data_IF_077316898652
#
_entry.id   IF_077316898652
#
_cell.length_a   1.000
_cell.length_b   1.000
_cell.length_c   1.000
_cell.angle_alpha   90.00
_cell.angle_beta   90.00
_cell.angle_gamma   90.00
#
_symmetry.space_group_name_H-M   'P 1'
#
loop_
_entity.id
_entity.type
_entity.pdbx_description
1 polymer ?
#
# COMPACT_ATOMS: atom_id res chain seq x y z
N UNK A 1 -14.77 5.06 -16.62
CA UNK A 1 -14.78 4.45 -15.36
C UNK A 1 -14.47 5.70 -13.74
N UNK A 2 -15.22 5.31 -13.05
CA UNK A 2 -15.67 6.21 -11.96
C UNK A 2 -14.52 5.09 -10.74
N UNK A 3 -13.69 5.63 -10.07
CA UNK A 3 -12.85 5.27 -8.84
C UNK A 3 -12.41 5.94 -7.85
N UNK A 4 -12.32 7.36 -8.31
CA UNK A 4 -12.18 7.96 -6.92
C UNK A 4 -13.29 8.98 -6.46
N UNK A 5 -13.54 9.22 -5.64
CA UNK A 5 -14.74 9.98 -4.98
C UNK A 5 -14.46 11.58 -5.89
N UNK A 6 -13.20 12.16 -5.57
CA UNK A 6 -12.92 13.53 -6.64
C UNK A 6 -13.27 13.54 -7.55
N UNK A 7 -13.39 11.92 -8.44
CA UNK A 7 -13.90 12.51 -9.88
C UNK A 7 -15.31 12.09 -9.74
N UNK A 8 -15.80 11.79 -8.74
CA UNK A 8 -17.82 11.73 -8.74
C UNK A 8 -18.01 13.29 -8.47
N UNK A 9 -16.99 14.02 -7.51
CA UNK A 9 -17.33 15.48 -7.33
C UNK A 9 -17.33 16.28 -8.49
N UNK A 10 -16.15 16.29 -9.51
CA UNK A 10 -15.93 16.58 -10.22
C UNK A 10 -17.27 16.76 -11.51
N UNK A 11 -17.53 15.87 -11.77
CA UNK A 11 -18.31 15.18 -12.74
C UNK A 11 -19.58 16.10 -12.15
N UNK A 12 -20.41 15.91 -10.70
CA UNK A 12 -21.03 16.81 -10.47
C UNK A 12 -21.31 18.12 -10.28
N UNK A 13 -19.79 18.83 -10.29
CA UNK A 13 -19.51 19.97 -10.11
C UNK A 13 -19.83 20.61 -11.82
N UNK A 14 -18.83 19.87 -13.30
CA UNK A 14 -19.10 20.00 -13.94
C UNK A 14 -20.00 19.51 -14.95
N UNK A 15 -20.44 19.16 -14.99
CA UNK A 15 -22.23 18.38 -15.43
C UNK A 15 -23.37 18.58 -14.49
N UNK A 16 -23.11 18.58 -13.62
CA UNK A 16 -24.34 19.27 -12.71
C UNK A 16 -24.75 20.88 -12.25
N UNK A 17 -23.67 21.34 -11.99
CA UNK A 17 -23.50 22.81 -11.54
C UNK A 17 -23.08 22.74 -9.81
N UNK A 18 -23.42 21.56 -9.55
CA UNK A 18 -23.28 21.27 -7.51
C UNK A 18 -22.13 21.95 -7.61
N UNK A 19 -22.26 22.51 -6.40
CA UNK A 19 -21.07 23.22 -5.67
C UNK A 19 -20.07 22.36 -4.69
N UNK A 20 -18.60 22.06 -5.25
CA UNK A 20 -17.91 20.62 -4.91
C UNK A 20 -18.38 20.94 -3.30
N UNK A 21 -18.20 21.93 -2.34
CA UNK A 21 -18.94 21.47 -1.19
C UNK A 21 -20.29 20.48 -0.59
N UNK A 22 -21.24 20.56 -1.45
CA UNK A 22 -22.41 20.09 -1.75
C UNK A 22 -22.35 18.54 -2.24
N UNK A 23 -20.52 18.82 -3.16
CA UNK A 23 -20.82 17.48 -4.08
C UNK A 23 -20.65 16.45 -3.07
N UNK A 24 -20.12 16.92 -2.06
CA UNK A 24 -19.55 15.79 -0.75
C UNK A 24 -20.43 15.32 -0.05
N UNK A 25 -21.48 16.19 0.33
CA UNK A 25 -22.99 15.54 0.50
C UNK A 25 -23.34 14.93 -0.14
N UNK A 26 -23.51 15.25 -1.39
CA UNK A 26 -24.47 13.82 -2.44
C UNK A 26 -23.54 12.68 -2.24
N UNK A 27 -22.11 12.27 -2.30
CA UNK A 27 -21.44 11.47 -2.25
C UNK A 27 -21.88 10.45 -0.67
N UNK A 28 -21.72 11.11 0.29
CA UNK A 28 -22.48 10.76 1.26
C UNK A 28 -23.61 10.62 1.80
N UNK A 29 -24.58 10.95 0.88
CA UNK A 29 -25.91 10.31 1.03
C UNK A 29 -26.22 9.73 0.31
N UNK A 30 -25.37 9.11 -0.75
CA UNK A 30 -25.63 7.86 -1.49
C UNK A 30 -24.77 6.85 -0.84
N UNK A 31 -24.01 6.62 -0.24
CA UNK A 31 -23.17 5.83 0.86
C UNK A 31 -24.17 5.46 1.86
N UNK A 32 -25.01 6.54 2.82
CA UNK A 32 -25.61 6.09 3.30
C UNK A 32 -26.91 5.70 3.24
N UNK A 33 -27.49 5.57 1.93
CA UNK A 33 -28.64 5.39 1.06
C UNK A 33 -30.06 6.10 1.42
N UNK A 34 -29.81 7.65 1.98
CA UNK A 34 -30.40 8.72 1.83
C UNK A 34 -31.50 8.83 0.80
N UNK A 35 -32.45 8.79 0.36
CA UNK A 35 -33.12 8.37 -0.64
C UNK A 35 -33.39 9.90 -1.38
N UNK A 36 -34.03 10.68 0.41
CA UNK A 36 -34.76 11.69 0.03
C UNK A 36 -33.52 12.53 -0.71
N UNK A 37 -32.67 13.28 0.21
CA UNK A 37 -31.53 13.59 -0.60
C UNK A 37 -30.65 13.10 -1.79
N UNK A 38 -31.10 12.04 -1.97
CA UNK A 38 -30.75 11.48 -3.45
C UNK A 38 -31.50 11.77 -4.65
N UNK A 39 -33.08 11.96 -4.23
CA UNK A 39 -33.37 12.13 -5.23
C UNK A 39 -33.58 14.29 -5.57
N UNK A 40 -33.07 14.53 -4.51
CA UNK A 40 -33.07 16.19 -4.77
C UNK A 40 -31.49 16.46 -5.30
N UNK A 41 -30.60 15.77 -5.12
CA UNK A 41 -29.53 15.67 -5.75
C UNK A 41 -29.66 15.91 -7.50
N UNK A 42 -30.21 14.68 -7.63
CA UNK A 42 -30.31 14.05 -8.83
C UNK A 42 -31.42 14.90 -9.57
N UNK A 43 -32.44 15.55 -9.36
CA UNK A 43 -32.95 16.75 -10.19
C UNK A 43 -32.10 17.94 -9.95
N UNK A 44 -31.58 18.39 -9.04
CA UNK A 44 -30.46 19.37 -9.56
C UNK A 44 -29.40 19.33 -10.24
N UNK A 45 -29.05 18.22 -10.30
CA UNK A 45 -27.93 17.31 -11.39
C UNK A 45 -28.45 17.91 -13.04
N UNK A 46 -29.66 17.01 -12.76
CA UNK A 46 -30.33 17.18 -14.31
C UNK A 46 -30.34 18.30 -14.93
N UNK A 47 -31.17 18.79 -13.95
CA UNK A 47 -31.76 20.56 -14.29
C UNK A 47 -30.27 21.75 -14.57
N UNK A 48 -29.06 20.99 -13.65
CA UNK A 48 -27.80 21.62 -14.31
C UNK A 48 -27.20 21.22 -15.09
N UNK A 49 -27.51 20.17 -15.93
CA UNK A 49 -26.58 19.67 -16.81
C UNK A 49 -27.46 20.06 -18.20
N UNK A 50 -29.01 20.71 -18.10
CA UNK A 50 -29.68 20.60 -19.05
C UNK A 50 -29.00 22.15 -19.31
N UNK A 51 -29.00 22.86 -18.19
CA UNK A 51 -28.25 24.23 -18.94
C UNK A 51 -26.86 24.17 -19.14
N UNK A 52 -25.98 23.08 -19.42
CA UNK A 52 -25.17 22.75 -20.34
C UNK A 52 -25.13 22.14 -21.26
N UNK A 53 -25.91 21.80 -21.84
CA UNK A 53 -26.30 21.46 -23.36
C UNK A 53 -26.48 20.15 -23.26
N UNK A 54 -26.59 19.50 -22.04
CA UNK A 54 -26.62 17.81 -21.71
C UNK A 54 -28.23 17.47 -22.09
N UNK A 55 -28.37 16.23 -22.85
CA UNK A 55 -29.94 15.81 -23.13
C UNK A 55 -30.24 15.20 -21.98
N UNK A 56 -31.70 15.32 -21.22
CA UNK A 56 -31.93 14.74 -19.86
C UNK A 56 -31.53 13.20 -19.71
N UNK A 57 -31.77 12.84 -20.98
CA UNK A 57 -32.07 11.02 -20.89
C UNK A 57 -30.47 10.74 -20.42
N UNK A 58 -29.12 11.57 -20.72
CA UNK A 58 -27.94 11.36 -20.85
C UNK A 58 -27.23 11.80 -19.42
N UNK A 59 -28.32 12.95 -18.70
CA UNK A 59 -27.85 13.45 -17.42
C UNK A 59 -28.46 12.19 -16.23
N UNK A 60 -29.78 11.79 -16.44
CA UNK A 60 -30.28 10.58 -16.08
C UNK A 60 -29.08 9.55 -15.63
N UNK A 61 -28.83 9.18 -16.90
CA UNK A 61 -27.87 7.66 -16.93
C UNK A 61 -26.53 8.29 -16.39
N UNK A 62 -26.01 9.00 -16.36
CA UNK A 62 -24.91 9.45 -15.95
C UNK A 62 -25.09 9.95 -14.29
N UNK A 63 -26.05 10.25 -13.94
CA UNK A 63 -26.22 10.25 -12.65
C UNK A 63 -26.82 8.58 -11.85
N UNK A 64 -27.05 7.88 -12.41
CA UNK A 64 -27.31 6.26 -12.37
C UNK A 64 -25.97 5.78 -12.07
N UNK A 65 -25.24 5.92 -12.93
CA UNK A 65 -23.68 5.91 -12.87
C UNK A 65 -23.07 6.08 -11.28
N UNK A 66 -23.24 7.31 -11.21
CA UNK A 66 -22.95 8.27 -10.06
C UNK A 66 -23.39 7.62 -8.72
N UNK A 67 -24.40 7.05 -9.38
CA UNK A 67 -25.31 6.08 -8.02
C UNK A 67 -24.35 5.10 -7.47
N UNK A 68 -24.33 4.43 -8.59
CA UNK A 68 -23.90 2.94 -8.88
C UNK A 68 -22.26 3.02 -7.83
N UNK A 69 -21.12 3.68 -8.01
CA UNK A 69 -20.18 4.17 -8.26
C UNK A 69 -19.57 4.60 -6.79
N UNK A 70 -20.60 5.54 -6.10
CA UNK A 70 -20.35 6.44 -5.30
C UNK A 70 -20.10 5.65 -4.21
N UNK A 71 -21.05 3.95 -3.91
CA UNK A 71 -20.79 3.67 -2.85
C UNK A 71 -19.45 3.18 -2.66
N UNK A 72 -18.63 2.54 -3.70
CA UNK A 72 -17.58 2.35 -4.12
C UNK A 72 -16.19 2.93 -4.45
N UNK A 73 -16.15 4.28 -4.49
CA UNK A 73 -15.52 5.40 -4.34
C UNK A 73 -14.19 5.52 -3.33
N UNK A 74 -13.40 5.43 -3.85
CA UNK A 74 -12.17 5.78 -2.96
C UNK A 74 -11.37 7.16 -3.03
N UNK A 75 -11.03 7.57 -1.76
CA UNK A 75 -10.17 8.70 -1.40
C UNK A 75 -8.98 8.76 -2.08
N UNK A 76 -8.85 9.58 -3.59
CA UNK A 76 -7.67 9.42 -4.17
C UNK A 76 -6.36 10.24 -3.35
N UNK A 77 -6.45 10.79 -2.24
CA UNK A 77 -5.45 11.62 -1.69
C UNK A 77 -5.06 10.58 -1.04
N UNK A 78 -5.77 9.54 -0.06
CA UNK A 78 -5.12 8.88 0.87
C UNK A 78 -4.24 7.50 -0.17
N UNK A 79 -5.11 7.35 -1.26
CA UNK A 79 -4.80 6.22 -2.07
C UNK A 79 -3.52 6.78 -2.65
N UNK A 80 -3.21 8.13 -3.19
CA UNK A 80 -1.92 8.12 -3.55
C UNK A 80 -0.09 8.37 -2.90
N UNK A 81 -1.00 8.76 -1.38
CA UNK A 81 0.25 8.55 -0.77
C UNK A 81 0.75 7.32 -0.33
N UNK A 82 0.05 6.35 0.03
CA UNK A 82 -0.02 5.22 -0.07
C UNK A 82 0.76 4.09 -1.09
N UNK A 83 0.52 5.00 -2.14
CA UNK A 83 0.80 4.29 -3.49
C UNK A 83 2.36 4.80 -3.71
N UNK A 84 2.57 6.20 -3.19
CA UNK A 84 3.70 6.60 -2.82
C UNK A 84 4.86 5.74 -2.59
N UNK A 85 4.41 5.71 -1.04
CA UNK A 85 4.93 4.70 0.01
C UNK A 85 5.63 3.31 -0.52
N UNK A 86 4.44 2.59 -1.13
CA UNK A 86 4.48 1.22 -1.58
C UNK A 86 5.51 1.32 -3.19
N UNK A 87 5.89 2.18 -3.45
CA UNK A 87 6.51 2.54 -4.84
C UNK A 87 7.95 2.96 -4.39
N UNK A 88 8.31 3.32 -2.95
CA UNK A 88 9.30 3.90 -2.53
C UNK A 88 10.02 2.24 -1.86
N UNK A 89 8.98 1.31 -1.09
CA UNK A 89 9.57 0.32 -0.93
C UNK A 89 9.61 -1.07 -1.99
N UNK A 90 8.86 -0.25 -2.95
CA UNK A 90 9.40 -1.61 -4.22
C UNK A 90 10.65 -1.17 -5.15
N UNK A 91 11.16 0.18 -5.00
CA UNK A 91 12.41 0.36 -5.62
C UNK A 91 13.59 0.33 -4.69
N UNK A 92 13.30 0.13 -3.60
CA UNK A 92 14.76 -0.34 -2.48
C UNK A 92 14.44 -1.81 -3.03
N UNK A 93 13.83 -2.80 -2.65
CA UNK A 93 13.84 -4.01 -2.75
C UNK A 93 14.16 -4.56 -4.56
N UNK A 94 14.08 -3.50 -5.01
CA UNK A 94 14.41 -3.51 -6.29
C UNK A 94 15.77 -3.82 -6.63
N UNK A 95 16.29 -2.43 -6.54
CA UNK A 95 18.15 -1.60 -6.43
C UNK A 95 19.01 -1.87 -5.30
N UNK A 96 18.57 -2.39 -4.03
CA UNK A 96 19.04 -2.37 -2.84
C UNK A 96 18.69 -3.24 -2.00
N UNK A 97 18.40 -5.12 -2.86
CA UNK A 97 18.10 -5.37 -1.81
C UNK A 97 18.35 -6.46 -0.73
N UNK A 98 19.82 -6.40 -0.90
CA UNK A 98 20.15 -6.84 0.63
C UNK A 98 20.04 -6.02 1.99
N UNK A 99 20.54 -4.40 1.86
CA UNK A 99 20.00 -3.53 2.29
C UNK A 99 18.24 -3.60 2.96
N UNK A 100 17.83 -3.31 1.68
CA UNK A 100 15.96 -3.43 1.96
C UNK A 100 15.76 -4.87 2.98
N UNK A 101 16.27 -5.74 2.88
CA UNK A 101 15.75 -7.35 3.31
C UNK A 101 16.56 -7.02 4.65
N UNK A 102 18.16 -6.57 4.93
CA UNK A 102 19.02 -6.34 6.50
C UNK A 102 17.84 -5.64 7.05
N UNK A 103 17.42 -4.03 6.40
CA UNK A 103 16.44 -3.45 7.09
C UNK A 103 15.40 -3.97 7.94
N UNK A 104 14.36 -4.48 6.68
CA UNK A 104 13.45 -5.15 7.35
C UNK A 104 13.29 -6.24 8.22
N UNK A 105 14.55 -7.03 8.70
CA UNK A 105 14.65 -8.60 9.29
C UNK A 105 14.82 -7.22 10.64
N UNK A 106 16.15 -6.14 10.68
CA UNK A 106 16.24 -5.03 11.70
C UNK A 106 15.00 -4.94 12.19
N UNK A 107 13.87 -4.48 11.71
CA UNK A 107 12.53 -3.89 12.19
C UNK A 107 11.91 -5.10 12.87
N UNK A 108 11.74 -6.01 12.57
CA UNK A 108 10.94 -7.22 12.90
C UNK A 108 12.18 -8.03 13.67
N UNK A 109 12.93 -7.72 14.33
CA UNK A 109 13.70 -9.14 15.34
C UNK A 109 13.60 -9.40 16.55
N UNK A 110 11.87 -9.04 17.17
CA UNK A 110 11.45 -9.17 18.22
C UNK A 110 10.16 -10.72 17.55
N UNK A 111 9.85 -10.57 16.49
CA UNK A 111 9.08 -11.19 15.65
C UNK A 111 9.72 -12.34 14.89
N UNK A 112 9.67 -13.55 15.75
CA UNK A 112 10.41 -14.65 15.27
C UNK A 112 10.28 -15.81 14.13
N UNK A 113 8.28 -15.20 13.88
CA UNK A 113 7.55 -16.08 13.01
C UNK A 113 7.48 -15.34 11.65
N UNK A 114 7.75 -13.68 11.60
CA UNK A 114 7.95 -12.85 10.69
C UNK A 114 9.68 -12.83 10.33
N UNK A 115 10.52 -12.86 11.37
CA UNK A 115 12.18 -13.64 10.65
C UNK A 115 11.98 -14.16 10.01
N UNK A 116 11.53 -15.37 9.95
CA UNK A 116 11.26 -16.85 9.31
C UNK A 116 11.15 -16.79 8.26
N UNK A 117 9.81 -16.30 8.20
CA UNK A 117 8.98 -15.71 6.42
C UNK A 117 10.09 -14.76 5.69
N UNK A 118 10.70 -13.58 6.30
CA UNK A 118 11.37 -12.65 6.09
C UNK A 118 12.84 -13.85 5.11
N UNK A 119 13.41 -14.57 6.06
CA UNK A 119 14.54 -15.19 5.49
C UNK A 119 14.22 -16.46 4.63
N UNK A 120 13.20 -16.73 4.54
CA UNK A 120 12.86 -17.55 3.48
C UNK A 120 12.67 -16.81 1.97
N UNK A 121 11.97 -15.83 2.03
CA UNK A 121 11.81 -14.61 1.18
C UNK A 121 13.47 -14.44 0.75
N UNK A 122 14.75 -13.97 1.99
CA UNK A 122 15.58 -13.99 0.93
C UNK A 122 16.21 -14.63 0.66
N UNK A 123 16.03 -16.27 0.74
CA UNK A 123 16.61 -17.62 -0.11
C UNK A 123 15.73 -17.60 -1.34
N UNK A 124 14.72 -16.95 -1.61
CA UNK A 124 14.05 -16.85 -2.68
C UNK A 124 14.63 -15.13 -3.91
N UNK A 125 15.02 -14.82 -2.89
CA UNK A 125 15.78 -13.66 -3.67
C UNK A 125 17.13 -13.92 -3.77
N UNK A 126 17.63 -15.36 -3.64
CA UNK A 126 18.76 -15.97 -3.98
C UNK A 126 20.04 -14.98 -2.95
N UNK A 127 19.13 -14.16 -1.81
CA UNK A 127 20.79 -13.76 -0.93
C UNK A 127 20.82 -14.69 0.34
N UNK A 128 22.22 -15.00 0.69
CA UNK A 128 22.60 -15.23 1.57
C UNK A 128 22.28 -14.92 2.61
N UNK A 129 21.72 -15.69 3.94
CA UNK A 129 21.78 -15.24 5.33
C UNK A 129 22.25 -15.95 6.14
N UNK A 130 23.87 -15.26 6.81
CA UNK A 130 24.56 -16.18 7.59
C UNK A 130 24.16 -16.18 9.27
N UNK A 131 24.08 -17.45 9.54
CA UNK A 131 23.93 -17.10 11.37
C UNK A 131 24.83 -16.16 12.05
N UNK A 132 24.54 -15.86 13.11
CA UNK A 132 25.17 -15.18 13.88
C UNK A 132 26.04 -15.32 14.29
N UNK A 133 27.42 -14.12 14.47
CA UNK A 133 28.73 -14.84 14.78
C UNK A 133 28.98 -13.85 15.36
N UNK A 134 29.84 -14.12 16.89
CA UNK A 134 29.94 -13.15 17.93
C UNK A 134 31.55 -12.21 17.63
N UNK A 135 32.38 -12.25 16.88
CA UNK A 135 33.07 -11.48 15.89
C UNK A 135 32.56 -10.58 14.87
N UNK A 136 31.53 -10.80 14.02
CA UNK A 136 31.35 -9.91 12.98
C UNK A 136 29.80 -9.93 12.64
N UNK A 137 29.02 -9.95 13.86
CA UNK A 137 27.10 -9.44 13.84
C UNK A 137 27.27 -8.03 14.51
N UNK A 138 26.06 -7.54 14.32
CA UNK A 138 26.10 -6.55 15.49
C UNK A 138 24.76 -6.43 15.65
N UNK A 139 23.81 -5.62 16.80
CA UNK A 139 22.80 -5.87 17.63
C UNK A 139 21.72 -5.66 16.65
N UNK A 140 21.65 -5.50 15.18
CA UNK A 140 21.01 -5.13 14.03
C UNK A 140 21.58 -5.83 12.79
N UNK A 141 20.69 -6.20 12.28
CA UNK A 141 20.80 -6.70 10.43
C UNK A 141 21.96 -5.70 9.44
N UNK A 142 23.18 -6.37 9.40
CA UNK A 142 23.80 -5.24 8.84
C UNK A 142 23.36 -5.41 7.30
N UNK A 143 23.64 -4.42 6.49
CA UNK A 143 23.36 -4.35 5.27
C UNK A 143 24.68 -5.30 4.16
N UNK A 144 24.65 -5.41 3.31
CA UNK A 144 25.76 -6.07 2.32
C UNK A 144 27.51 -5.73 2.98
N UNK A 145 28.05 -6.67 3.59
CA UNK A 145 29.14 -6.37 3.65
C UNK A 145 30.17 -6.88 2.50
N UNK A 146 31.05 -6.92 1.84
CA UNK A 146 31.95 -7.28 0.61
C UNK A 146 32.39 -8.60 1.97
N UNK A 147 32.01 -9.42 2.15
CA UNK A 147 33.34 -10.70 2.45
C UNK A 147 34.61 -10.66 1.40
N UNK A 148 35.57 -10.18 2.19
CA UNK A 148 36.68 -10.68 1.88
C UNK A 148 36.65 -12.63 1.81
N UNK A 149 36.52 -13.12 0.48
CA UNK A 149 36.31 -14.36 0.28
C UNK A 149 35.42 -15.39 1.21
N UNK A 150 34.63 -16.17 0.70
CA UNK A 150 33.78 -16.73 1.11
C UNK A 150 34.63 -18.29 1.59
N UNK A 151 35.60 -18.32 1.04
CA UNK A 151 36.78 -19.09 1.50
C UNK A 151 37.21 -19.29 3.10
N UNK A 152 37.37 -18.06 3.78
CA UNK A 152 37.19 -18.08 5.48
C UNK A 152 35.54 -18.37 6.55
N UNK A 153 34.38 -19.05 5.67
CA UNK A 153 34.17 -19.25 6.64
C UNK A 153 34.27 -20.88 6.96
N UNK A 154 34.46 -21.30 7.97
CA UNK A 154 34.54 -22.15 8.54
C UNK A 154 33.29 -23.20 8.15
N UNK A 155 33.53 -24.47 7.25
CA UNK A 155 32.47 -25.24 6.72
C UNK A 155 32.84 -26.53 7.90
N UNK A 156 31.61 -26.76 8.57
CA UNK A 156 32.03 -28.03 9.86
C UNK A 156 33.58 -27.45 10.70
N UNK A 157 33.42 -27.38 11.26
CA UNK A 157 34.16 -27.35 12.94
C UNK A 157 32.74 -28.05 13.82
N UNK A 158 32.61 -29.18 14.00
CA UNK A 158 31.21 -29.32 14.77
C UNK A 158 31.95 -29.60 16.45
N UNK A 159 31.19 -28.55 16.80
CA UNK A 159 31.34 -28.32 18.46
C UNK A 159 31.95 -29.69 19.43
N UNK A 160 32.88 -29.67 19.50
CA UNK A 160 33.52 -29.98 20.52
C UNK A 160 33.39 -30.05 21.90
N UNK A 161 32.72 -30.52 23.08
CA UNK A 161 32.64 -30.27 24.48
C UNK A 161 34.00 -29.84 25.14
N UNK A 162 34.78 -29.01 26.00
CA UNK A 162 35.28 -29.16 26.78
C UNK A 162 35.81 -30.37 28.02
N UNK A 163 36.96 -30.50 27.69
CA UNK A 163 37.62 -31.96 28.29
C UNK A 163 36.82 -31.91 29.95
N UNK A 164 36.09 -32.66 30.17
CA UNK A 164 36.11 -32.70 32.03
C UNK A 164 37.15 -32.61 32.45
N UNK A 165 37.11 -31.42 33.58
CA UNK A 165 38.34 -31.79 34.68
C UNK A 165 37.45 -33.07 35.58
N UNK A 166 38.60 -33.99 35.84
CA UNK A 166 38.42 -34.81 36.67
C UNK A 166 39.94 -34.40 37.50
N UNK A 167 39.07 -34.47 38.95
CA UNK A 167 39.83 -34.12 39.92
C UNK A 167 40.89 -32.89 39.81
#
# INVERSE_FOLDING_TARGET
MMVYQEQVMRILNRVGGIELSSAYRCIKAISKKQIDVMQRFREEFVTGAGTRDLPEARAVELFDMIEKFAGYGFNKSHSTAYGAVAYQTAYFKAHFPVEFMAALLSCEMEDTDRIADHIDDCRRMQLDVLPPCVNHSEVEFPGARMAESVSDWPRSRAWEPPPSRRS
#
